data_IF_677333354467
#
_entry.id   IF_677333354467
#
_cell.length_a   1.000
_cell.length_b   1.000
_cell.length_c   1.000
_cell.angle_alpha   90.00
_cell.angle_beta   90.00
_cell.angle_gamma   90.00
#
_symmetry.space_group_name_H-M   'P 1'
#
loop_
_entity.id
_entity.type
_entity.pdbx_description
1 polymer ?
#
# COMPACT_ATOMS: atom_id res chain seq x y z
N UNK A 1 -13.31 -3.93 -2.18
CA UNK A 1 -13.16 -3.26 -1.41
C UNK A 1 -14.57 -1.99 -1.61
N UNK A 2 -15.16 -0.92 -1.02
CA UNK A 2 -15.81 0.04 -2.03
C UNK A 2 -15.56 1.41 -0.74
N UNK A 3 -14.25 2.32 -1.44
CA UNK A 3 -14.20 3.67 -0.72
C UNK A 3 -14.31 4.48 -1.31
N UNK A 4 -15.39 5.67 -1.35
CA UNK A 4 -15.13 7.22 -1.97
C UNK A 4 -14.41 7.68 -2.21
N UNK A 5 -13.19 7.47 -1.02
CA UNK A 5 -11.73 8.50 -1.48
C UNK A 5 -10.65 7.64 -2.29
N UNK A 6 -11.06 7.23 -2.92
CA UNK A 6 -9.82 6.23 -3.93
C UNK A 6 -10.00 6.81 -5.43
N UNK A 7 -11.37 7.67 -5.52
CA UNK A 7 -11.60 8.30 -7.00
C UNK A 7 -12.18 9.67 -7.01
N UNK A 8 -12.14 10.42 -7.85
CA UNK A 8 -12.18 11.66 -8.15
C UNK A 8 -12.89 11.79 -9.11
N UNK A 9 -14.13 12.51 -9.71
CA UNK A 9 -14.56 12.84 -10.93
C UNK A 9 -13.59 14.12 -11.65
N UNK A 10 -12.61 14.54 -10.43
CA UNK A 10 -11.77 16.34 -11.11
C UNK A 10 -10.51 15.69 -12.42
N UNK A 11 -10.16 14.12 -11.65
CA UNK A 11 -9.03 13.44 -12.32
C UNK A 11 -9.51 12.58 -12.95
N UNK A 12 -10.29 11.54 -13.70
CA UNK A 12 -10.49 10.29 -14.16
C UNK A 12 -9.72 9.59 -14.53
N UNK A 13 -8.55 10.15 -15.13
CA UNK A 13 -7.02 9.54 -15.19
C UNK A 13 -6.18 8.48 -14.09
N UNK A 14 -6.66 9.62 -13.44
CA UNK A 14 -5.54 8.67 -12.07
C UNK A 14 -6.06 7.78 -11.28
N UNK A 15 -5.77 6.51 -11.62
CA UNK A 15 -6.34 5.17 -10.88
C UNK A 15 -6.00 4.72 -10.41
N UNK A 16 -4.43 5.36 -9.98
CA UNK A 16 -3.20 4.44 -9.21
C UNK A 16 -3.41 3.61 -8.05
N UNK A 17 -4.47 4.05 -6.82
CA UNK A 17 -4.52 3.92 -5.59
C UNK A 17 -5.52 2.69 -6.38
N UNK A 18 -6.92 2.66 -6.61
CA UNK A 18 -7.94 1.74 -7.36
C UNK A 18 -7.20 0.69 -7.85
N UNK A 19 -6.19 0.78 -8.62
CA UNK A 19 -5.60 -0.23 -9.50
C UNK A 19 -4.70 -1.18 -8.36
N UNK A 20 -3.61 -0.35 -7.18
CA UNK A 20 -3.00 -0.75 -6.04
C UNK A 20 -3.78 -1.56 -5.51
N UNK A 21 -5.12 -0.62 -5.09
CA UNK A 21 -5.99 -1.98 -3.97
C UNK A 21 -6.58 -3.39 -5.06
N UNK A 22 -7.04 -3.42 -6.10
CA UNK A 22 -7.26 -4.19 -7.12
C UNK A 22 -6.24 -5.47 -7.04
N UNK A 23 -5.07 -5.12 -7.07
CA UNK A 23 -3.54 -6.02 -7.14
C UNK A 23 -3.36 -6.44 -6.11
N UNK A 24 -3.60 -5.51 -4.90
CA UNK A 24 -3.24 -6.04 -3.61
C UNK A 24 -4.18 -7.54 -3.68
N UNK A 25 -6.05 -7.18 -3.81
CA UNK A 25 -6.65 -8.14 -3.52
C UNK A 25 -6.24 -9.40 -4.33
N UNK A 26 -5.79 -9.48 -5.52
CA UNK A 26 -5.56 -10.70 -6.48
C UNK A 26 -4.40 -11.07 -5.76
N UNK A 27 -3.43 -10.14 -5.06
CA UNK A 27 -1.94 -10.84 -4.23
C UNK A 27 -2.23 -11.35 -2.96
N UNK A 28 -2.93 -11.69 -2.36
CA UNK A 28 -3.38 -11.20 -0.65
C UNK A 28 -4.62 -12.18 -0.34
N UNK A 29 -5.71 -12.17 -1.52
CA UNK A 29 -6.98 -12.60 -0.58
C UNK A 29 -6.95 -13.64 0.16
N UNK A 30 -6.11 -14.81 -0.36
CA UNK A 30 -5.72 -16.05 -0.16
C UNK A 30 -4.87 -16.23 1.02
N UNK A 31 -3.98 -15.01 1.65
CA UNK A 31 -2.82 -14.84 2.40
C UNK A 31 -3.54 -14.03 3.61
N UNK A 32 -2.71 -14.87 4.97
CA UNK A 32 -3.41 -13.93 6.33
C UNK A 32 -2.43 -12.47 5.82
N UNK A 33 -3.35 -11.72 5.45
CA UNK A 33 -2.70 -10.15 5.11
C UNK A 33 -4.01 -9.27 5.07
N UNK A 34 -3.25 -7.74 4.84
CA UNK A 34 -4.65 -7.00 5.11
C UNK A 34 -4.36 -5.61 4.02
N UNK A 35 -4.83 -4.62 3.32
CA UNK A 35 -4.49 -3.54 2.71
C UNK A 35 -5.48 -2.52 2.84
N UNK A 36 -4.87 -1.29 2.85
CA UNK A 36 -6.09 -0.66 3.14
C UNK A 36 -5.41 0.72 2.18
N UNK A 37 -5.92 1.68 1.71
CA UNK A 37 -6.16 3.14 1.61
C UNK A 37 -5.56 4.09 2.72
N UNK A 38 -4.36 4.25 2.36
CA UNK A 38 -3.97 5.07 3.46
C UNK A 38 -3.89 6.64 2.74
N UNK A 39 -3.73 7.56 4.59
CA UNK A 39 -3.49 9.07 4.17
C UNK A 39 -5.23 9.44 3.75
N UNK A 40 -4.86 10.52 3.20
CA UNK A 40 -6.35 11.28 2.96
C UNK A 40 -7.65 10.84 1.94
N UNK A 41 -6.46 9.75 0.92
CA UNK A 41 -7.44 9.65 -0.04
C UNK A 41 -7.01 10.58 -1.53
N UNK A 42 -7.65 9.89 -2.85
CA UNK A 42 -7.32 10.54 -3.52
C UNK A 42 -5.88 10.57 -4.31
N UNK A 43 -4.80 11.18 -3.98
CA UNK A 43 -3.46 11.00 -4.23
C UNK A 43 -2.46 10.34 -2.97
N UNK A 44 -2.11 9.43 -3.09
CA UNK A 44 -1.83 8.87 -1.47
C UNK A 44 -1.19 7.17 -1.79
N UNK A 45 -0.83 6.69 -1.46
CA UNK A 45 -0.33 5.05 -0.74
C UNK A 45 -1.49 4.53 -0.80
N UNK A 46 -0.96 2.87 -0.53
CA UNK A 46 -1.67 2.06 0.50
C UNK A 46 -0.86 1.40 1.13
N UNK A 47 -1.62 0.59 2.14
CA UNK A 47 -0.78 0.23 3.52
C UNK A 47 -1.09 -1.10 3.40
N UNK A 48 -0.04 -2.13 3.18
CA UNK A 48 -0.50 -3.60 3.46
C UNK A 48 0.61 -4.37 4.21
N UNK A 49 -0.22 -4.86 5.15
CA UNK A 49 0.24 -5.50 6.05
C UNK A 49 0.14 -7.11 5.47
N UNK A 50 1.50 -7.74 5.27
CA UNK A 50 1.93 -8.89 4.61
C UNK A 50 2.61 -9.72 5.58
N UNK A 51 2.67 -11.01 5.40
CA UNK A 51 3.45 -11.89 6.19
C UNK A 51 4.98 -11.60 5.24
N UNK A 52 6.15 -11.92 6.83
CA UNK A 52 7.28 -11.65 6.32
C UNK A 52 7.96 -12.04 4.93
N UNK A 53 7.47 -13.57 4.88
CA UNK A 53 7.76 -14.40 4.12
C UNK A 53 7.45 -13.42 2.06
N UNK A 54 5.98 -13.30 2.55
CA UNK A 54 5.46 -12.17 1.51
C UNK A 54 6.42 -10.99 0.89
N UNK A 55 6.73 -10.00 1.86
CA UNK A 55 7.21 -9.26 2.32
C UNK A 55 8.00 -8.65 0.59
N UNK A 56 8.89 -9.08 0.12
CA UNK A 56 10.27 -8.57 -1.00
C UNK A 56 8.85 -9.17 -1.86
N UNK A 57 8.42 -10.11 -2.14
CA UNK A 57 7.36 -10.68 -3.37
C UNK A 57 6.46 -9.64 -3.88
N UNK A 58 5.36 -9.35 -2.80
CA UNK A 58 4.57 -8.70 -2.95
C UNK A 58 5.33 -6.72 -3.11
N UNK A 59 6.21 -6.33 -3.39
CA UNK A 59 7.34 -5.84 -3.40
C UNK A 59 7.48 -5.61 -4.68
N UNK A 60 7.88 -6.68 -5.24
CA UNK A 60 8.36 -6.67 -6.34
C UNK A 60 7.35 -6.67 -7.32
N UNK A 61 6.25 -7.07 -6.98
CA UNK A 61 5.02 -7.50 -7.79
C UNK A 61 4.10 -5.78 -8.28
N UNK A 62 4.03 -5.31 -7.20
CA UNK A 62 3.70 -3.72 -7.08
C UNK A 62 4.85 -3.15 -8.03
N UNK A 63 6.15 -3.18 -7.50
CA UNK A 63 6.93 -2.00 -8.52
C UNK A 63 7.12 -3.04 -9.86
N UNK A 64 6.51 -3.97 -10.68
CA UNK A 64 6.19 -3.78 -12.17
C UNK A 64 5.27 -3.33 -12.65
N UNK A 65 4.45 -2.72 -11.65
CA UNK A 65 3.16 -1.88 -11.97
C UNK A 65 3.04 -0.18 -12.14
N UNK A 66 3.98 0.04 -11.24
CA UNK A 66 3.88 1.57 -10.12
C UNK A 66 5.64 1.91 -10.59
N UNK A 67 6.53 1.07 -11.27
CA UNK A 67 7.83 1.32 -11.10
C UNK A 67 8.85 0.88 -10.26
N UNK A 68 9.80 0.95 -10.35
CA UNK A 68 11.32 0.34 -9.02
C UNK A 68 10.85 1.36 -8.31
N UNK A 69 11.00 0.69 -6.76
CA UNK A 69 11.09 1.24 -5.51
C UNK A 69 9.57 2.07 -5.39
N UNK A 70 8.79 1.80 -5.95
CA UNK A 70 7.17 2.48 -5.39
C UNK A 70 6.30 1.47 -3.84
N UNK A 71 7.25 0.91 -3.63
CA UNK A 71 6.74 -0.17 -2.41
C UNK A 71 7.74 0.37 -1.40
N UNK A 72 7.84 0.85 -0.15
CA UNK A 72 8.60 1.02 0.75
C UNK A 72 8.02 -0.09 1.94
N UNK A 73 9.04 -0.94 2.31
CA UNK A 73 8.83 -1.77 3.21
C UNK A 73 9.02 -1.32 4.62
N UNK A 74 8.52 -1.00 5.16
CA UNK A 74 8.32 -0.28 6.64
C UNK A 74 8.03 -1.25 8.06
N UNK A 75 9.30 -1.38 8.66
CA UNK A 75 9.61 -2.20 9.79
C UNK A 75 9.05 -1.46 11.10
N UNK A 76 8.10 -2.18 11.31
CA UNK A 76 7.76 -2.00 13.35
C UNK A 76 9.02 -1.92 14.22
N UNK A 77 9.21 -0.46 14.56
CA UNK A 77 10.21 -0.22 15.97
C UNK A 77 9.64 -1.46 16.80
N UNK A 78 10.39 -1.86 17.71
CA UNK A 78 9.88 -2.99 19.10
C UNK A 78 10.42 -1.68 19.82
N UNK A 79 10.59 -0.49 19.92
CA UNK A 79 10.68 0.62 21.17
C UNK A 79 9.31 1.66 20.62
N UNK A 80 8.67 1.82 21.75
CA UNK A 80 7.77 3.25 22.19
C UNK A 80 8.17 4.42 22.38
N UNK A 81 8.13 5.31 21.89
CA UNK A 81 8.32 6.73 22.40
C UNK A 81 9.87 7.16 22.80
N UNK A 82 10.46 7.06 21.58
CA UNK A 82 12.40 7.37 21.55
C UNK A 82 12.10 8.86 21.38
N UNK A 83 12.51 9.59 22.01
CA UNK A 83 12.90 11.25 21.71
C UNK A 83 14.43 11.89 20.94
N UNK A 84 14.32 11.39 19.70
CA UNK A 84 15.50 11.96 19.31
C UNK A 84 16.01 13.24 19.59
N UNK A 85 17.19 12.91 20.37
CA UNK A 85 18.05 14.50 21.24
C UNK A 85 18.76 14.27 20.46
N UNK A 86 19.36 15.62 19.07
CA UNK A 86 20.06 16.13 18.37
C UNK A 86 21.41 17.03 19.69
#
# INVERSE_FOLDING_TARGET
MYLQNAFTSLSVQEQGIMLALCISEQLLQDKKAAWRLHGGGFAGTIQAFVPWEYAAWYSGEMDKVFGKGASRCLAVRGESGVCLVK
#
